data_IF_399604642244
#
_entry.id   IF_399604642244
#
_cell.length_a   1.000
_cell.length_b   1.000
_cell.length_c   1.000
_cell.angle_alpha   90.00
_cell.angle_beta   90.00
_cell.angle_gamma   90.00
#
_symmetry.space_group_name_H-M   'P 1'
#
loop_
_entity.id
_entity.type
_entity.pdbx_description
1 polymer ?
#
# COMPACT_ATOMS: atom_id res chain seq x y z
N UNK A 1 -13.07 -14.21 7.61
CA UNK A 1 -12.68 -14.99 6.60
C UNK A 1 -11.56 -16.11 6.90
N UNK A 2 -11.75 -17.40 6.69
CA UNK A 2 -10.44 -18.62 6.86
C UNK A 2 -10.31 -19.14 5.87
N UNK A 3 -8.88 -18.45 5.24
CA UNK A 3 -8.56 -19.63 4.12
C UNK A 3 -8.40 -21.16 4.58
N UNK A 4 -8.92 -22.19 3.68
CA UNK A 4 -9.67 -23.35 4.24
C UNK A 4 -8.08 -24.18 4.47
N UNK A 5 -7.08 -24.27 3.12
CA UNK A 5 -5.82 -24.95 3.23
C UNK A 5 -4.55 -24.28 3.12
N UNK A 6 -2.96 -24.75 3.44
CA UNK A 6 -2.22 -23.89 3.26
C UNK A 6 -1.79 -23.97 1.80
N UNK A 7 -1.91 -24.65 0.81
CA UNK A 7 -1.90 -24.60 -0.54
C UNK A 7 -2.92 -23.21 -0.97
N UNK A 8 -4.35 -22.95 -0.43
CA UNK A 8 -4.85 -22.07 -1.10
C UNK A 8 -4.18 -20.36 -0.29
N UNK A 9 -3.10 -20.58 0.86
CA UNK A 9 -2.73 -19.43 1.27
C UNK A 9 -1.75 -19.44 0.48
N UNK A 10 -1.08 -19.99 0.29
CA UNK A 10 0.53 -20.05 -0.77
C UNK A 10 0.26 -19.31 -2.02
N UNK A 11 -0.90 -20.03 -2.61
CA UNK A 11 -0.98 -19.70 -4.39
C UNK A 11 -1.35 -18.07 -4.16
N UNK A 12 -2.75 -17.81 -3.38
CA UNK A 12 -2.72 -16.46 -3.13
C UNK A 12 -1.89 -15.64 -2.56
N UNK A 13 -1.14 -15.83 -1.82
CA UNK A 13 0.39 -15.22 -1.53
C UNK A 13 1.27 -14.57 -2.59
N UNK A 14 1.03 -15.86 -3.47
CA UNK A 14 2.12 -16.07 -3.98
C UNK A 14 1.47 -14.76 -5.69
N UNK A 15 0.35 -14.93 -6.02
CA UNK A 15 -0.54 -14.50 -6.75
C UNK A 15 -0.42 -12.99 -6.25
N UNK A 16 -0.64 -12.42 -5.28
CA UNK A 16 -0.50 -10.75 -4.80
C UNK A 16 0.65 -10.70 -4.95
N UNK A 17 1.55 -11.31 -4.55
CA UNK A 17 3.14 -10.80 -4.42
C UNK A 17 3.57 -10.42 -5.83
N UNK A 18 3.12 -11.55 -6.75
CA UNK A 18 3.37 -11.14 -8.10
C UNK A 18 2.94 -9.79 -9.11
N UNK A 19 1.31 -9.72 -8.55
CA UNK A 19 1.00 -8.63 -8.72
C UNK A 19 1.86 -7.33 -8.38
N UNK A 20 2.00 -7.29 -7.03
CA UNK A 20 2.34 -6.32 -5.96
C UNK A 20 3.89 -5.89 -6.85
N UNK A 21 4.42 -7.31 -7.32
CA UNK A 21 5.81 -6.61 -8.12
C UNK A 21 5.39 -5.87 -9.74
N UNK A 22 4.94 -6.79 -10.20
CA UNK A 22 4.41 -5.93 -11.50
C UNK A 22 3.88 -4.79 -11.98
N UNK A 23 3.51 -4.19 -10.97
CA UNK A 23 2.18 -3.41 -11.00
C UNK A 23 3.35 -2.01 -11.21
N UNK A 24 4.28 -1.78 -10.71
CA UNK A 24 5.07 -0.72 -10.41
C UNK A 24 5.97 -1.03 -11.77
N UNK A 25 6.45 -1.98 -12.36
CA UNK A 25 7.11 -1.65 -13.32
C UNK A 25 5.99 -2.03 -15.37
N UNK A 26 4.63 -2.09 -14.67
CA UNK A 26 4.12 -2.14 -16.18
C UNK A 26 2.77 -1.17 -16.18
N UNK A 27 2.05 -0.86 -15.01
CA UNK A 27 1.17 -0.05 -15.32
C UNK A 27 0.87 1.44 -15.68
N UNK A 28 1.20 1.73 -16.54
CA UNK A 28 1.05 3.17 -17.75
C UNK A 28 0.65 4.76 -16.75
N UNK A 29 -0.47 4.20 -16.16
CA UNK A 29 -1.13 5.50 -14.99
C UNK A 29 0.00 5.79 -14.18
N UNK A 30 0.68 6.22 -14.33
CA UNK A 30 1.97 6.66 -12.86
C UNK A 30 2.05 8.35 -13.18
N UNK A 31 2.26 8.68 -11.94
CA UNK A 31 3.21 9.95 -11.96
C UNK A 31 4.14 10.05 -11.30
N UNK A 32 5.59 10.23 -11.54
CA UNK A 32 6.77 10.39 -10.75
C UNK A 32 7.34 11.59 -10.70
N UNK A 33 7.41 12.34 -9.60
CA UNK A 33 7.65 13.72 -9.35
C UNK A 33 8.30 13.32 -7.91
N UNK A 34 9.79 13.01 -7.66
CA UNK A 34 10.45 12.57 -6.93
C UNK A 34 10.31 13.87 -5.97
N UNK A 35 10.04 13.48 -4.38
CA UNK A 35 10.08 12.59 -3.86
C UNK A 35 8.69 11.48 -3.54
N UNK A 36 7.84 12.06 -4.39
CA UNK A 36 6.56 12.12 -4.38
C UNK A 36 6.46 10.64 -6.12
N UNK A 37 5.57 9.82 -6.32
CA UNK A 37 5.04 8.50 -6.62
C UNK A 37 3.44 8.13 -6.89
N UNK A 38 2.79 8.38 -7.54
CA UNK A 38 1.75 7.68 -7.49
C UNK A 38 1.34 6.69 -9.10
N UNK A 39 1.35 5.61 -8.63
CA UNK A 39 1.07 4.23 -9.75
C UNK A 39 -0.15 3.73 -9.39
N UNK A 40 -1.21 4.06 -10.19
CA UNK A 40 -2.48 3.42 -9.99
C UNK A 40 -2.22 1.98 -9.19
N UNK A 41 -2.62 1.90 -8.71
CA UNK A 41 -3.53 0.08 -7.92
C UNK A 41 -2.08 0.14 -7.69
N UNK A 42 -1.34 0.49 -7.47
CA UNK A 42 0.07 -0.23 -6.71
C UNK A 42 0.04 -0.35 -4.94
N UNK A 43 -0.92 -0.22 -4.62
CA UNK A 43 -1.16 -0.75 -3.02
C UNK A 43 -3.10 -2.21 -3.39
N UNK A 44 -3.35 -2.08 -4.33
CA UNK A 44 -4.25 -2.71 -4.39
C UNK A 44 -4.04 -4.48 -4.01
N UNK A 45 -2.99 -5.10 -4.32
CA UNK A 45 -2.28 -5.80 -4.08
C UNK A 45 -2.48 -6.31 -2.68
N UNK A 46 -1.78 -5.09 -1.57
CA UNK A 46 -1.77 -5.02 -0.20
C UNK A 46 -2.89 -4.60 0.32
N UNK A 47 -3.83 -4.16 -0.05
CA UNK A 47 -5.13 -4.35 0.50
C UNK A 47 -5.82 -5.24 0.39
N UNK A 48 -5.93 -5.69 -0.78
CA UNK A 48 -6.83 -7.51 -0.94
C UNK A 48 -6.11 -8.54 0.34
N UNK A 49 -4.39 -8.39 0.20
CA UNK A 49 -3.47 -9.33 1.22
C UNK A 49 -4.12 -8.66 2.51
N UNK A 50 -4.42 -7.34 3.18
CA UNK A 50 -4.39 -6.99 4.52
C UNK A 50 -6.04 -7.48 4.57
N UNK A 51 -7.34 -7.48 3.65
CA UNK A 51 -8.40 -7.90 4.12
C UNK A 51 -8.17 -9.55 4.51
N UNK A 52 -7.48 -10.57 3.97
CA UNK A 52 -7.28 -11.78 3.93
C UNK A 52 -6.41 -12.17 5.55
N UNK A 53 -5.05 -11.58 5.74
CA UNK A 53 -3.88 -12.38 6.50
C UNK A 53 -2.73 -11.24 6.80
N UNK A 54 -2.44 -11.04 8.11
CA UNK A 54 -1.60 -9.97 8.56
C UNK A 54 -0.33 -10.72 7.60
N UNK A 55 0.24 -11.71 8.00
CA UNK A 55 1.50 -12.93 7.25
C UNK A 55 1.18 -12.47 5.67
N UNK A 56 0.50 -12.79 5.15
CA UNK A 56 0.13 -12.37 3.80
C UNK A 56 0.95 -10.85 3.02
N UNK A 57 -0.14 -10.05 4.00
CA UNK A 57 -0.07 -8.43 3.98
C UNK A 57 1.46 -8.38 3.84
N UNK A 58 2.63 -8.70 5.05
CA UNK A 58 3.83 -8.84 5.06
C UNK A 58 4.16 -8.95 4.07
N UNK A 59 4.54 -10.45 3.14
CA UNK A 59 4.83 -11.02 2.20
C UNK A 59 4.55 -10.12 0.44
N UNK A 60 3.39 -9.69 0.97
CA UNK A 60 3.07 -9.40 -0.26
C UNK A 60 3.63 -7.46 -0.20
N UNK A 61 3.93 -6.90 0.90
CA UNK A 61 4.49 -5.36 1.38
C UNK A 61 5.91 -5.63 0.12
N UNK A 62 6.67 -6.71 0.60
CA UNK A 62 8.18 -6.84 0.72
C UNK A 62 8.44 -7.03 -0.84
N UNK A 63 7.15 -7.74 -1.47
CA UNK A 63 7.24 -8.28 -2.77
C UNK A 63 6.83 -6.54 -3.92
N UNK A 64 6.16 -6.01 -3.06
CA UNK A 64 5.93 -4.35 -3.31
C UNK A 64 7.09 -3.73 -3.63
N UNK A 65 7.65 -3.84 -2.64
CA UNK A 65 8.93 -3.20 -2.12
C UNK A 65 9.96 -3.36 -3.21
N UNK A 66 9.92 -4.42 -3.51
CA UNK A 66 10.75 -5.36 -4.37
C UNK A 66 10.63 -5.24 -6.24
N UNK A 67 9.50 -4.61 -5.79
CA UNK A 67 9.16 -4.37 -7.28
C UNK A 67 9.58 -2.89 -8.03
N UNK A 68 9.34 -1.98 -6.71
CA UNK A 68 9.50 -0.83 -7.07
C UNK A 68 11.38 -0.93 -6.73
N UNK A 69 12.13 -1.43 -6.30
CA UNK A 69 13.44 -1.41 -6.47
C UNK A 69 14.25 -1.83 -8.03
N UNK A 70 13.48 -3.26 -9.05
CA UNK A 70 13.93 -3.11 -9.53
C UNK A 70 13.68 -2.73 -11.23
N UNK A 71 12.40 -2.05 -10.78
CA UNK A 71 12.09 -1.20 -11.57
C UNK A 71 12.53 0.13 -12.11
N UNK A 72 13.30 0.31 -10.99
CA UNK A 72 14.74 1.43 -11.13
C UNK A 72 13.94 3.01 -10.72
N UNK A 73 13.10 2.53 -10.05
CA UNK A 73 12.85 4.16 -8.94
C UNK A 73 13.99 4.57 -7.55
N UNK A 74 13.89 5.80 -7.95
CA UNK A 74 14.29 6.50 -7.10
C UNK A 74 14.25 6.25 -5.44
N UNK A 75 15.22 6.00 -4.94
CA UNK A 75 15.84 4.94 -3.56
C UNK A 75 15.16 5.51 -2.34
N UNK A 76 14.73 6.46 -2.27
CA UNK A 76 13.55 7.49 -2.03
C UNK A 76 11.80 6.65 -1.54
N UNK A 77 11.47 6.54 -2.80
CA UNK A 77 10.54 5.54 -3.45
C UNK A 77 10.00 4.07 -3.02
N UNK A 78 11.38 3.87 -2.82
CA UNK A 78 11.43 2.15 -2.60
C UNK A 78 11.41 2.25 -1.00
N UNK A 79 12.39 3.03 -0.40
CA UNK A 79 11.55 3.47 1.18
C UNK A 79 10.83 3.34 1.46
N UNK A 80 9.65 4.46 0.72
CA UNK A 80 8.46 4.69 1.02
C UNK A 80 7.49 3.38 0.92
N UNK A 81 7.72 2.57 0.09
CA UNK A 81 7.19 1.36 -0.49
C UNK A 81 7.62 0.54 1.01
N UNK A 82 8.79 0.45 1.28
CA UNK A 82 8.81 -0.21 2.43
C UNK A 82 8.12 -0.05 3.57
N UNK A 83 7.84 1.34 3.56
CA UNK A 83 6.87 1.90 4.75
C UNK A 83 5.86 1.56 5.00
N UNK A 84 5.37 0.51 3.95
CA UNK A 84 4.20 0.37 3.99
C UNK A 84 3.75 -0.69 5.04
N UNK A 85 4.67 -1.39 5.15
CA UNK A 85 4.97 -2.44 6.74
C UNK A 85 4.21 -1.95 7.35
N UNK A 86 4.14 -0.70 7.74
CA UNK A 86 3.34 -0.14 9.27
C UNK A 86 1.89 -0.14 9.20
N UNK A 87 1.21 0.83 7.89
CA UNK A 87 -0.06 0.59 7.94
C UNK A 87 -0.64 -0.56 7.18
N UNK A 88 -0.05 -1.50 6.23
CA UNK A 88 -0.90 -2.99 6.44
C UNK A 88 -0.75 -3.80 7.32
N UNK A 89 0.38 -3.73 7.90
CA UNK A 89 0.16 -4.73 9.08
C UNK A 89 -1.07 -4.43 10.58
N UNK A 90 -0.58 -2.83 10.36
CA UNK A 90 -2.06 -2.74 11.46
C UNK A 90 -3.46 -2.97 11.33
N UNK A 91 -2.73 -2.28 9.48
CA UNK A 91 -4.53 -2.72 9.04
C UNK A 91 -5.02 -4.10 9.31
N UNK A 92 -4.14 -5.04 8.59
CA UNK A 92 -4.56 -6.47 8.79
C UNK A 92 -5.05 -6.81 10.23
N UNK A 93 -4.26 -6.63 11.16
CA UNK A 93 -3.81 -6.78 12.51
C UNK A 93 -5.60 -6.51 13.36
N UNK A 94 -5.92 -5.30 12.56
CA UNK A 94 -7.09 -4.85 12.91
C UNK A 94 -8.39 -5.19 12.42
N UNK A 95 -8.14 -5.59 11.34
CA UNK A 95 -9.79 -6.65 10.45
C UNK A 95 -9.59 -7.88 10.56
N UNK A 96 -8.23 -8.52 11.35
CA UNK A 96 -8.54 -9.82 12.02
C UNK A 96 -9.10 -9.94 13.28
N UNK A 97 -9.38 -8.65 14.09
CA UNK A 97 -9.97 -9.03 15.23
C UNK A 97 -11.50 -8.31 14.71
N UNK A 98 -11.51 -7.55 14.14
CA UNK A 98 -12.83 -6.89 13.95
C UNK A 98 -13.52 -6.76 12.03
N UNK A 99 -13.50 -7.84 12.06
CA UNK A 99 -13.56 -8.43 9.94
C UNK A 99 -14.74 -8.08 9.69
N UNK A 100 -16.35 -7.68 10.48
CA UNK A 100 -17.40 -6.94 10.35
C UNK A 100 -17.06 -5.35 10.19
N UNK A 101 -16.15 -4.77 10.35
CA UNK A 101 -15.81 -3.68 9.26
C UNK A 101 -15.75 -3.61 8.22
N UNK A 102 -16.05 -4.50 7.33
CA UNK A 102 -15.36 -4.39 5.70
C UNK A 102 -17.18 -4.17 5.39
N UNK A 103 -18.29 -4.79 6.01
CA UNK A 103 -19.46 -4.96 5.75
C UNK A 103 -19.99 -3.96 6.09
N UNK A 104 -20.03 -3.18 6.93
CA UNK A 104 -20.13 -1.99 7.74
C UNK A 104 -19.69 -0.47 6.54
N UNK A 105 -20.30 0.10 5.94
CA UNK A 105 -20.20 0.85 5.13
C UNK A 105 -19.70 2.20 5.61
N UNK A 106 -20.19 2.65 7.55
CA UNK A 106 -19.46 3.53 7.64
C UNK A 106 -18.56 3.36 8.65
N UNK A 107 -17.57 2.44 9.14
CA UNK A 107 -16.47 1.75 9.70
C UNK A 107 -15.73 1.38 8.76
N UNK A 108 -16.09 0.64 7.27
CA UNK A 108 -15.00 0.77 6.41
C UNK A 108 -14.39 2.41 5.39
N UNK A 109 -15.23 3.13 5.74
CA UNK A 109 -14.88 4.31 5.33
C UNK A 109 -14.21 5.35 6.41
N UNK A 110 -14.52 4.93 7.65
CA UNK A 110 -13.46 5.34 8.87
C UNK A 110 -12.30 4.35 8.67
N UNK A 111 -12.34 3.37 8.45
CA UNK A 111 -11.11 2.21 9.01
C UNK A 111 -10.22 2.58 7.17
N UNK A 112 -10.62 3.12 5.95
CA UNK A 112 -10.05 3.44 4.73
C UNK A 112 -9.47 5.01 5.12
N UNK A 113 -9.95 5.69 5.90
CA UNK A 113 -9.21 7.31 6.34
C UNK A 113 -7.93 7.26 7.18
N UNK A 114 -8.27 6.29 7.89
CA UNK A 114 -7.54 5.95 9.41
C UNK A 114 -6.19 5.10 8.42
N UNK A 115 -6.74 4.45 7.41
CA UNK A 115 -5.22 3.73 7.02
C UNK A 115 -4.60 4.98 5.89
N UNK A 116 -5.27 5.59 5.22
CA UNK A 116 -4.74 6.30 4.24
C UNK A 116 -3.86 7.41 4.98
N UNK A 117 -4.18 7.89 6.03
CA UNK A 117 -3.31 8.99 7.31
C UNK A 117 -1.87 8.08 7.98
N UNK A 118 -2.43 7.18 8.12
CA UNK A 118 -1.09 6.18 8.94
C UNK A 118 -0.06 5.72 7.80
N UNK A 119 -0.50 5.41 6.36
CA UNK A 119 0.01 5.64 5.48
C UNK A 119 0.56 6.77 4.61
N UNK A 120 0.22 8.29 5.12
CA UNK A 120 0.88 9.18 4.68
C UNK A 120 1.94 9.60 5.11
N UNK A 121 1.35 9.46 6.79
CA UNK A 121 2.62 9.93 7.73
C UNK A 121 3.57 8.59 7.72
N UNK A 122 3.87 7.48 7.29
CA UNK A 122 4.79 6.25 7.43
C UNK A 122 5.89 6.43 6.07
N UNK A 123 5.25 7.48 4.91
CA UNK A 123 5.92 8.03 3.73
C UNK A 123 6.60 9.53 4.40
N UNK A 124 5.86 10.03 4.65
CA UNK A 124 6.65 11.69 4.86
C UNK A 124 7.53 11.22 5.93
N UNK A 125 7.49 10.69 7.09
CA UNK A 125 8.55 10.50 8.11
C UNK A 125 9.70 9.86 7.28
N UNK A 126 10.04 8.74 6.23
CA UNK A 126 10.63 8.01 5.48
C UNK A 126 11.55 9.17 4.82
N UNK A 127 10.24 9.91 4.05
CA UNK A 127 10.80 11.49 3.11
C UNK A 127 11.88 12.27 4.50
N UNK A 128 11.64 12.55 5.30
CA UNK A 128 12.11 13.69 5.97
C UNK A 128 13.46 12.75 6.63
N UNK A 129 13.99 11.54 6.67
CA UNK A 129 14.70 10.74 7.50
C UNK A 129 15.97 11.12 6.17
N UNK A 130 15.16 10.26 5.24
CA UNK A 130 16.11 10.31 3.57
C UNK A 130 17.13 11.77 3.49
N UNK A 131 16.18 12.47 3.75
CA UNK A 131 16.78 13.72 3.17
C UNK A 131 17.26 14.66 4.04
N UNK A 132 17.32 13.82 5.93
CA UNK A 132 17.88 14.72 6.69
C UNK A 132 19.44 14.71 6.34
N UNK A 133 19.78 13.72 5.60
CA UNK A 133 21.11 13.19 5.14
C UNK A 133 22.00 13.06 4.01
N UNK A 134 20.68 13.35 2.71
CA UNK A 134 21.16 13.79 1.53
C UNK A 134 20.74 15.40 1.10
N UNK A 135 20.94 15.70 0.18
CA UNK A 135 20.81 16.55 -0.50
C UNK A 135 19.08 16.84 -0.82
N UNK A 136 18.75 18.24 -0.26
CA UNK A 136 17.30 17.85 -0.90
C UNK A 136 16.91 18.58 -2.26
N UNK A 137 15.82 18.05 -2.40
CA UNK A 137 15.34 18.43 -4.11
C UNK A 137 15.21 19.81 -3.79
N UNK A 138 15.50 20.61 -5.17
CA UNK A 138 15.20 22.09 -5.06
C UNK A 138 13.31 22.11 -5.26
N UNK A 139 13.59 22.99 -4.50
CA UNK A 139 11.83 23.70 -4.28
C UNK A 139 11.81 23.70 -2.54
N UNK A 140 10.28 24.00 -2.23
CA UNK A 140 9.72 24.20 -1.49
C UNK A 140 9.55 22.36 -0.12
N UNK A 141 10.21 22.66 0.69
CA UNK A 141 10.51 21.44 1.03
C UNK A 141 9.06 20.81 1.88
N UNK A 142 8.36 21.76 2.47
CA UNK A 142 7.06 21.75 3.05
C UNK A 142 6.03 21.49 2.00
N UNK A 143 6.10 21.64 0.60
CA UNK A 143 5.46 21.38 -0.32
C UNK A 143 5.54 20.19 -0.72
N UNK A 144 7.04 20.12 -0.87
CA UNK A 144 6.94 18.38 -1.37
C UNK A 144 6.76 17.34 -0.42
N UNK A 145 7.02 17.86 0.88
CA UNK A 145 6.88 17.00 2.04
C UNK A 145 5.17 16.28 2.01
N UNK A 146 4.31 17.85 2.79
CA UNK A 146 3.35 17.87 2.80
C UNK A 146 2.01 17.37 2.13
N UNK A 147 2.23 18.65 1.00
CA UNK A 147 1.34 18.28 -0.24
C UNK A 147 1.42 17.28 -1.25
N UNK A 148 2.32 17.38 -1.52
CA UNK A 148 2.63 16.09 -2.56
C UNK A 148 2.77 14.73 -2.09
N UNK A 149 3.75 14.40 -1.10
CA UNK A 149 4.25 13.51 -0.33
C UNK A 149 2.81 13.06 0.60
N UNK A 150 2.23 13.88 1.40
CA UNK A 150 1.78 14.05 2.34
C UNK A 150 0.09 13.48 2.25
N UNK A 151 -0.54 14.03 1.31
CA UNK A 151 -2.12 15.10 1.32
C UNK A 151 -2.09 14.10 -0.35
N UNK A 152 -0.91 14.36 -1.38
CA UNK A 152 -1.03 13.06 -2.54
C UNK A 152 -1.64 11.70 -2.38
N UNK A 153 -0.66 11.33 -1.30
CA UNK A 153 -0.25 9.42 -0.21
C UNK A 153 -1.84 9.20 0.22
N UNK A 154 -2.73 9.84 0.47
CA UNK A 154 -3.55 10.30 1.43
C UNK A 154 -4.99 10.23 0.16
N UNK A 155 -5.10 10.33 -0.86
CA UNK A 155 -6.11 10.58 -1.94
C UNK A 155 -5.81 9.44 -2.75
N UNK A 156 -4.18 9.17 -3.04
CA UNK A 156 -3.68 7.67 -3.57
C UNK A 156 -4.19 6.15 -2.89
N UNK A 157 -4.12 6.48 -1.90
CA UNK A 157 -4.21 5.53 -0.86
C UNK A 157 -5.72 5.12 -0.73
N UNK A 158 -6.35 6.34 -0.65
CA UNK A 158 -8.21 6.13 -0.71
C UNK A 158 -8.48 5.32 -2.09
N UNK A 159 -8.08 5.89 -3.00
CA UNK A 159 -8.25 5.60 -4.04
C UNK A 159 -8.06 3.94 -4.70
N UNK A 160 -6.82 3.41 -4.14
CA UNK A 160 -6.40 1.89 -4.22
C UNK A 160 -7.34 1.16 -3.35
N UNK A 161 -7.58 2.23 -2.25
CA UNK A 161 -8.64 1.15 -1.46
C UNK A 161 -9.84 0.55 -1.93
N UNK A 162 -10.62 1.51 -2.42
CA UNK A 162 -12.24 1.76 -3.27
C UNK A 162 -11.78 0.82 -4.77
N UNK A 163 -10.68 0.57 -5.13
CA UNK A 163 -10.44 -0.32 -5.90
C UNK A 163 -10.22 -2.30 -5.57
N UNK A 164 -9.87 -1.74 -4.44
CA UNK A 164 -9.52 -3.18 -3.65
C UNK A 164 -10.96 -3.62 -3.00
N UNK A 165 -11.84 -2.90 -2.46
CA UNK A 165 -12.95 -3.24 -2.03
C UNK A 165 -13.85 -3.56 -2.81
N UNK A 166 -13.67 -2.97 -4.30
CA UNK A 166 -14.60 -3.65 -5.38
C UNK A 166 -14.26 -5.01 -5.86
N UNK A 167 -12.92 -5.08 -5.52
CA UNK A 167 -12.11 -6.47 -6.56
C UNK A 167 -12.53 -7.71 -5.48
N UNK A 168 -12.80 -7.30 -3.96
CA UNK A 168 -12.40 -8.43 -2.73
C UNK A 168 -14.26 -8.75 -3.17
N UNK A 169 -15.06 -8.69 -3.10
CA UNK A 169 -16.15 -9.64 -3.34
C UNK A 169 -16.00 -10.95 -4.19
N UNK A 170 -15.17 -10.64 -5.69
CA UNK A 170 -15.18 -11.40 -6.24
C UNK A 170 -13.90 -12.33 -5.86
N UNK A 171 -13.03 -11.96 -5.25
CA UNK A 171 -11.57 -12.77 -4.72
C UNK A 171 -12.34 -13.86 -3.62
N UNK A 172 -13.14 -12.78 -3.05
CA UNK A 172 -14.26 -14.19 -2.02
C UNK A 172 -14.88 -15.46 -2.26
N UNK A 173 -15.29 -15.26 -3.36
CA UNK A 173 -15.99 -16.51 -4.33
C UNK A 173 -14.81 -17.41 -4.31
N UNK A 174 -13.85 -17.60 -4.42
CA UNK A 174 -12.41 -18.01 -4.71
C UNK A 174 -11.86 -18.72 -3.54
N UNK A 175 -11.92 -18.32 -2.56
CA UNK A 175 -11.04 -18.42 -1.31
C UNK A 175 -12.37 -19.21 -0.19
#
# INVERSE_FOLDING_TARGET
MKIKSKNQFLTMTALLTALAIAIPMVMPLKIVIPPASYTLGSHVAIFLAMFISPLMTVIVILGSTYGFLIAGYPFVIVLRAFSHIVFGTLGAIYLKKAPETLNNPIKKWIFNIVMAIIHALGEVVVCVIFYSSTAYPSGNLFYLLFILVGFGTIIHSIVDFLISDFIFPALKKII
#
